data_IF_154506633554
#
_entry.id   IF_154506633554
#
_cell.length_a   1.000
_cell.length_b   1.000
_cell.length_c   1.000
_cell.angle_alpha   90.00
_cell.angle_beta   90.00
_cell.angle_gamma   90.00
#
_symmetry.space_group_name_H-M   'P 1'
#
loop_
_entity.id
_entity.type
_entity.pdbx_description
1 polymer ?
#
# COMPACT_ATOMS: atom_id res chain seq x y z
N UNK A 1 6.05 -27.69 -0.81
CA UNK A 1 5.72 -27.00 -0.36
C UNK A 1 5.88 -26.18 0.01
N UNK A 2 7.31 -26.10 0.91
CA UNK A 2 8.32 -24.50 0.91
C UNK A 2 8.36 -23.44 0.08
N UNK A 3 8.84 -24.29 -1.08
CA UNK A 3 9.41 -23.55 -2.28
C UNK A 3 8.09 -22.42 -2.97
N UNK A 4 6.64 -22.82 -3.36
CA UNK A 4 5.32 -22.44 -3.27
C UNK A 4 5.28 -21.00 -2.65
N UNK A 5 5.56 -21.28 -1.34
CA UNK A 5 5.02 -20.21 -0.07
C UNK A 5 6.09 -19.02 -0.62
N UNK A 6 7.71 -19.37 -0.37
CA UNK A 6 8.24 -18.02 -0.56
C UNK A 6 8.11 -17.71 -2.11
N UNK A 7 7.57 -18.10 -2.75
CA UNK A 7 7.32 -17.84 -4.50
C UNK A 7 6.08 -16.81 -4.62
N UNK A 8 5.72 -17.06 -3.69
CA UNK A 8 4.02 -15.73 -3.28
C UNK A 8 4.14 -14.61 -2.40
N UNK A 9 5.45 -14.54 -1.33
CA UNK A 9 5.97 -13.68 -0.85
C UNK A 9 6.50 -12.62 -1.62
N UNK A 10 7.39 -13.42 -2.28
CA UNK A 10 8.83 -12.75 -3.58
C UNK A 10 7.65 -11.91 -4.52
N UNK A 11 6.58 -13.21 -4.89
CA UNK A 11 5.68 -11.88 -5.99
C UNK A 11 5.34 -10.09 -4.97
N UNK A 12 4.58 -10.30 -4.00
CA UNK A 12 3.86 -9.38 -3.23
C UNK A 12 5.22 -8.17 -2.93
N UNK A 13 6.27 -8.63 -2.27
CA UNK A 13 7.43 -7.85 -2.08
C UNK A 13 8.07 -7.30 -3.32
N UNK A 14 8.03 -7.78 -4.07
CA UNK A 14 8.38 -7.06 -5.68
C UNK A 14 7.40 -6.35 -6.28
N UNK A 15 6.16 -6.51 -5.85
CA UNK A 15 4.96 -5.39 -6.19
C UNK A 15 5.22 -3.99 -5.40
N UNK A 16 5.10 -4.49 -4.04
CA UNK A 16 5.39 -3.34 -3.65
C UNK A 16 6.42 -2.64 -3.47
N UNK A 17 7.42 -3.04 -4.13
CA UNK A 17 8.95 -2.45 -4.63
C UNK A 17 8.56 -1.61 -5.97
N UNK A 18 8.09 -2.69 -6.59
CA UNK A 18 7.65 -1.59 -8.19
C UNK A 18 6.44 -0.89 -8.06
N UNK A 19 5.89 -0.63 -6.84
CA UNK A 19 4.70 0.69 -6.92
C UNK A 19 5.53 1.97 -6.25
N UNK A 20 7.30 1.25 -5.32
CA UNK A 20 7.46 2.50 -4.59
C UNK A 20 8.63 3.11 -5.49
N UNK A 21 9.21 2.33 -6.54
CA UNK A 21 10.18 2.74 -7.66
C UNK A 21 9.05 4.06 -8.08
N UNK A 22 7.44 3.57 -8.71
CA UNK A 22 6.55 3.91 -9.58
C UNK A 22 6.93 5.93 -8.79
N UNK A 23 6.78 5.68 -7.38
CA UNK A 23 6.68 6.86 -6.56
C UNK A 23 7.82 7.80 -7.21
N UNK A 24 9.02 7.16 -6.89
CA UNK A 24 10.65 7.64 -7.10
C UNK A 24 10.70 8.22 -8.49
N UNK A 25 10.13 7.16 -9.25
CA UNK A 25 10.18 8.03 -10.87
C UNK A 25 9.61 9.47 -11.35
N UNK A 26 8.25 8.64 -11.00
CA UNK A 26 7.21 9.50 -11.48
C UNK A 26 6.75 10.79 -10.45
N UNK A 27 7.29 10.96 -9.46
CA UNK A 27 7.22 12.18 -8.38
C UNK A 27 8.45 12.83 -7.91
N UNK A 28 9.42 12.26 -7.69
CA UNK A 28 10.37 12.43 -6.74
C UNK A 28 11.15 12.88 -8.16
N UNK A 29 11.82 12.55 -8.73
CA UNK A 29 12.52 12.33 -9.75
C UNK A 29 11.98 13.84 -10.92
N UNK A 30 10.93 13.90 -11.34
CA UNK A 30 10.48 15.29 -12.29
C UNK A 30 10.77 16.26 -10.81
N UNK A 31 10.18 16.49 -10.22
CA UNK A 31 10.03 17.42 -9.10
C UNK A 31 11.29 17.64 -8.79
N UNK A 32 12.62 16.43 -8.58
CA UNK A 32 13.94 17.09 -7.86
C UNK A 32 14.49 17.59 -9.21
N UNK A 33 14.37 17.29 -10.35
CA UNK A 33 14.75 18.57 -11.55
C UNK A 33 14.36 19.40 -12.01
N UNK A 34 13.19 19.24 -11.83
CA UNK A 34 12.27 20.67 -11.75
C UNK A 34 12.97 22.37 -11.24
N UNK A 35 12.82 21.34 -9.59
CA UNK A 35 13.48 22.16 -7.84
C UNK A 35 15.34 22.35 -8.40
N UNK A 36 15.81 21.50 -8.62
CA UNK A 36 17.19 21.44 -8.31
C UNK A 36 17.94 22.45 -9.72
N UNK A 37 17.30 22.03 -11.07
CA UNK A 37 17.85 21.91 -12.54
C UNK A 37 17.28 23.21 -13.23
N UNK A 38 16.51 23.74 -12.45
CA UNK A 38 15.02 25.05 -12.80
C UNK A 38 14.98 25.17 -14.29
N UNK A 39 14.24 23.69 -14.40
CA UNK A 39 13.65 23.14 -15.63
C UNK A 39 12.23 23.51 -15.55
N UNK A 40 11.76 24.47 -16.24
CA UNK A 40 10.74 25.02 -16.65
C UNK A 40 9.80 23.58 -16.87
N UNK A 41 8.46 23.65 -16.36
CA UNK A 41 7.42 22.62 -16.89
C UNK A 41 6.59 23.49 -17.99
N UNK A 42 6.29 22.82 -18.83
CA UNK A 42 4.88 23.12 -19.92
C UNK A 42 4.25 22.55 -19.59
N UNK A 43 2.88 22.87 -19.93
CA UNK A 43 1.51 22.39 -19.31
C UNK A 43 1.14 20.98 -19.80
N UNK A 44 2.17 20.34 -20.36
CA UNK A 44 2.25 19.11 -20.55
C UNK A 44 2.92 18.24 -19.60
N UNK A 45 3.96 18.36 -19.20
CA UNK A 45 4.34 17.75 -18.08
C UNK A 45 3.94 17.80 -17.06
N UNK A 46 3.34 18.75 -16.53
CA UNK A 46 2.62 19.87 -15.55
C UNK A 46 1.50 18.76 -15.44
N UNK A 47 0.15 18.21 -16.20
CA UNK A 47 -0.43 17.76 -16.48
C UNK A 47 -0.38 15.98 -16.41
N UNK A 48 0.90 15.43 -16.97
CA UNK A 48 1.29 14.38 -16.64
C UNK A 48 1.84 14.02 -15.59
N UNK A 49 3.00 14.89 -15.15
CA UNK A 49 4.15 14.06 -14.12
C UNK A 49 2.87 14.33 -12.59
N UNK A 50 2.95 15.21 -12.37
CA UNK A 50 2.20 16.09 -11.45
C UNK A 50 0.45 16.14 -11.22
N UNK A 51 -0.08 16.28 -12.43
CA UNK A 51 -1.46 16.53 -12.44
C UNK A 51 -2.22 14.45 -12.25
N UNK A 52 -1.27 13.80 -13.24
CA UNK A 52 -1.90 12.30 -12.88
C UNK A 52 -0.86 11.33 -12.23
N UNK A 53 0.28 11.16 -13.07
CA UNK A 53 1.71 9.96 -12.63
C UNK A 53 1.67 9.96 -11.16
N UNK A 54 1.81 11.35 -10.10
CA UNK A 54 2.18 11.12 -9.10
C UNK A 54 1.14 10.90 -8.61
N UNK A 55 0.28 11.55 -7.98
CA UNK A 55 -1.32 11.05 -7.25
C UNK A 55 -1.47 9.69 -7.51
N UNK A 56 -1.52 8.73 -8.91
CA UNK A 56 -1.64 7.80 -9.09
C UNK A 56 -0.47 6.86 -8.71
N UNK A 57 0.73 7.01 -9.00
CA UNK A 57 1.62 6.19 -7.95
C UNK A 57 1.53 6.26 -6.36
N UNK A 58 1.31 7.41 -6.18
CA UNK A 58 1.10 7.48 -4.25
C UNK A 58 -0.20 6.50 -4.06
N UNK A 59 -1.31 6.57 -4.85
CA UNK A 59 -2.49 5.95 -4.04
C UNK A 59 -2.12 4.16 -4.67
N UNK A 60 -0.83 3.96 -5.69
CA UNK A 60 -0.89 2.58 -5.72
C UNK A 60 0.09 2.26 -4.99
N UNK A 61 0.91 2.97 -4.02
CA UNK A 61 2.02 2.36 -3.49
C UNK A 61 1.01 2.03 -1.81
N UNK A 62 -0.23 3.06 -1.60
CA UNK A 62 -0.79 3.01 -0.50
C UNK A 62 -1.92 1.76 -0.62
N UNK A 63 -2.13 1.73 -1.45
CA UNK A 63 -3.18 0.28 -1.88
C UNK A 63 -2.74 -1.04 -1.71
N UNK A 64 -1.24 -0.43 -2.62
CA UNK A 64 -0.02 -2.03 -2.22
C UNK A 64 0.04 -2.50 -1.30
N UNK A 65 0.09 -1.43 -0.44
CA UNK A 65 0.54 -1.79 1.26
C UNK A 65 -1.07 -2.61 2.22
N UNK A 66 -1.98 -1.77 1.58
CA UNK A 66 -3.26 -2.50 1.89
C UNK A 66 -3.74 -4.28 1.01
N UNK A 67 -2.85 -4.85 -0.28
CA UNK A 67 -2.93 -5.74 -0.72
C UNK A 67 -2.41 -6.80 -0.03
N UNK A 68 -1.00 -6.03 0.54
CA UNK A 68 0.08 -6.69 1.12
C UNK A 68 -0.62 -7.37 2.27
N UNK A 69 -1.16 -6.26 3.28
CA UNK A 69 -2.13 -6.76 4.62
C UNK A 69 -2.80 -7.90 4.32
N UNK A 70 -3.71 -7.13 3.37
CA UNK A 70 -4.75 -8.61 3.24
C UNK A 70 -4.67 -9.72 2.97
N UNK A 71 -3.44 -10.09 1.65
CA UNK A 71 -2.71 -11.05 1.63
C UNK A 71 -2.06 -12.17 2.93
N UNK A 72 -1.55 -11.06 3.69
CA UNK A 72 -0.85 -11.54 5.19
C UNK A 72 -2.22 -12.28 6.15
N UNK A 73 -3.15 -11.32 6.27
CA UNK A 73 -3.93 -11.65 6.60
C UNK A 73 -5.02 -13.09 6.49
N UNK A 74 -5.16 -13.35 4.78
CA UNK A 74 -5.64 -14.47 4.20
C UNK A 74 -4.75 -15.59 4.49
N UNK A 75 -3.38 -15.62 4.68
CA UNK A 75 -2.50 -16.38 5.01
C UNK A 75 -2.41 -17.09 6.42
N UNK A 76 -2.56 -16.20 6.89
CA UNK A 76 -2.30 -16.56 8.27
C UNK A 76 -4.12 -16.75 8.83
N UNK A 77 -4.88 -16.14 8.81
CA UNK A 77 -6.15 -16.97 9.26
C UNK A 77 -6.95 -18.17 8.64
N UNK A 78 -6.66 -18.42 7.21
CA UNK A 78 -6.81 -19.52 6.44
C UNK A 78 -5.65 -20.34 5.71
N UNK A 79 -4.80 -20.71 6.73
CA UNK A 79 -3.68 -21.39 5.97
C UNK A 79 -3.96 -22.51 4.84
N UNK A 80 -5.38 -22.98 4.74
CA UNK A 80 -5.66 -23.96 4.06
C UNK A 80 -6.67 -23.62 2.74
N UNK A 81 -6.98 -22.18 2.89
CA UNK A 81 -7.88 -22.12 1.59
C UNK A 81 -7.48 -22.25 0.17
N UNK A 82 -8.17 -23.21 -0.48
CA UNK A 82 -7.74 -23.24 -1.98
C UNK A 82 -8.08 -22.35 -3.00
N UNK A 83 -9.19 -21.19 -2.51
CA UNK A 83 -9.26 -20.03 -2.95
C UNK A 83 -7.94 -19.20 -2.74
N UNK A 84 -7.18 -19.10 -1.48
CA UNK A 84 -6.08 -18.25 -1.78
C UNK A 84 -4.61 -18.92 -2.23
N UNK A 85 -4.96 -19.98 -2.38
CA UNK A 85 -3.50 -20.47 -3.20
C UNK A 85 -3.52 -20.27 -5.16
N UNK A 86 -4.81 -19.98 -5.12
CA UNK A 86 -5.04 -19.26 -6.74
C UNK A 86 -4.28 -18.61 -7.44
N UNK A 87 -3.41 -18.65 -8.62
CA UNK A 87 -2.87 -17.71 -9.08
C UNK A 87 -3.63 -16.28 -9.11
N UNK A 88 -4.99 -16.56 -10.03
CA UNK A 88 -5.52 -15.34 -10.44
C UNK A 88 -5.94 -14.64 -9.23
N UNK A 89 -6.13 -15.00 -7.67
CA UNK A 89 -6.29 -14.46 -6.69
C UNK A 89 -5.28 -13.03 -6.35
N UNK A 90 -4.01 -13.88 -6.84
CA UNK A 90 -2.80 -12.62 -6.49
C UNK A 90 -2.95 -11.49 -7.68
N UNK A 91 -2.68 -11.96 -8.41
CA UNK A 91 -3.19 -10.86 -10.12
C UNK A 91 -4.23 -9.68 -9.68
N UNK A 92 -5.52 -10.76 -9.18
CA UNK A 92 -6.62 -9.58 -8.92
C UNK A 92 -6.29 -8.38 -8.06
N UNK A 93 -5.75 -9.25 -6.72
CA UNK A 93 -5.70 -8.15 -5.92
C UNK A 93 -4.36 -7.32 -6.16
N UNK A 94 -3.37 -7.54 -6.91
CA UNK A 94 -2.46 -6.47 -7.50
C UNK A 94 -3.18 -5.20 -8.51
N UNK A 95 -3.85 -5.97 -9.59
CA UNK A 95 -4.81 -5.38 -10.33
C UNK A 95 -5.66 -4.28 -9.74
N UNK A 96 -6.24 -4.71 -8.67
CA UNK A 96 -7.24 -4.17 -8.29
C UNK A 96 -6.55 -2.87 -7.43
N UNK A 97 -5.78 -2.58 -6.85
CA UNK A 97 -4.71 -1.77 -6.34
C UNK A 97 -4.15 -0.63 -7.75
N UNK A 98 -3.70 -1.64 -9.12
CA UNK A 98 -3.94 -0.10 -9.86
C UNK A 98 -5.04 0.11 -10.45
N UNK A 99 -6.02 -0.25 -10.42
CA UNK A 99 -7.07 0.09 -10.85
C UNK A 99 -7.67 1.06 -10.06
N UNK A 100 -7.90 0.75 -8.88
CA UNK A 100 -8.58 1.84 -8.35
C UNK A 100 -7.68 3.08 -7.82
N UNK A 101 -5.99 3.51 -7.99
CA UNK A 101 -5.21 4.28 -8.21
C UNK A 101 -5.25 5.02 -9.11
N UNK A 102 -5.61 3.92 -10.40
CA UNK A 102 -5.81 4.87 -11.78
C UNK A 102 -7.03 5.91 -11.36
N UNK A 103 -8.11 5.05 -11.18
CA UNK A 103 -9.41 5.53 -10.92
C UNK A 103 -9.23 7.02 -9.82
N UNK A 104 -8.91 6.70 -8.93
CA UNK A 104 -8.63 7.77 -7.84
C UNK A 104 -7.78 8.87 -8.10
N UNK A 105 -6.45 8.75 -8.91
CA UNK A 105 -5.78 9.60 -10.08
C UNK A 105 -6.67 10.64 -11.03
N UNK A 106 -7.47 10.25 -12.03
CA UNK A 106 -8.12 11.07 -12.75
C UNK A 106 -9.23 12.14 -12.23
N UNK A 107 -9.29 12.61 -11.00
CA UNK A 107 -10.01 13.23 -10.25
C UNK A 107 -8.61 14.62 -10.17
N UNK A 108 -7.78 13.96 -10.27
CA UNK A 108 -6.00 15.11 -9.59
C UNK A 108 -5.69 15.87 -11.59
N UNK A 109 -5.78 14.91 -12.43
CA UNK A 109 -5.55 15.18 -13.95
C UNK A 109 -6.37 16.31 -14.42
N UNK A 110 -7.70 15.82 -14.24
CA UNK A 110 -9.16 16.87 -14.35
C UNK A 110 -8.78 18.38 -13.53
N UNK A 111 -8.40 17.99 -12.85
CA UNK A 111 -8.29 19.69 -11.42
C UNK A 111 -7.10 19.90 -11.17
N UNK A 112 -5.63 19.83 -12.01
CA UNK A 112 -4.52 20.17 -12.37
C UNK A 112 -4.26 21.40 -13.35
N UNK A 113 -3.68 22.61 -12.97
CA UNK A 113 -3.71 24.08 -14.06
C UNK A 113 -2.47 24.32 -13.69
N UNK A 114 -2.21 24.84 -14.97
CA UNK A 114 -0.94 25.34 -15.25
C UNK A 114 -1.12 26.84 -15.66
N UNK A 115 -0.02 27.14 -14.63
CA UNK A 115 -0.23 28.67 -14.54
C UNK A 115 1.51 29.24 -15.24
N UNK A 116 1.28 29.95 -16.58
CA UNK A 116 2.95 30.27 -17.39
C UNK A 116 3.28 31.33 -16.02
N UNK A 117 5.11 31.51 -16.49
CA UNK A 117 5.79 32.53 -15.63
C UNK A 117 5.48 33.60 -16.15
N UNK A 118 4.47 34.33 -16.92
CA UNK A 118 3.67 35.62 -16.98
C UNK A 118 3.38 35.84 -16.09
N UNK A 119 2.53 35.06 -15.07
CA UNK A 119 1.27 36.02 -14.47
C UNK A 119 2.11 35.56 -12.75
N UNK A 120 3.46 35.03 -12.47
CA UNK A 120 3.49 34.53 -11.23
C UNK A 120 5.39 34.66 -11.30
N UNK A 121 6.05 35.24 -11.75
CA UNK A 121 7.64 35.02 -12.08
C UNK A 121 8.39 34.11 -12.07
N UNK A 122 7.53 32.58 -11.53
CA UNK A 122 7.98 31.14 -12.34
C UNK A 122 6.59 30.33 -12.85
N UNK A 123 7.33 29.62 -12.73
CA UNK A 123 5.87 28.56 -13.76
C UNK A 123 5.36 27.68 -12.75
N UNK A 124 4.24 27.65 -12.32
CA UNK A 124 3.58 26.82 -11.44
C UNK A 124 2.82 26.07 -12.02
N UNK A 125 2.96 24.61 -10.91
CA UNK A 125 1.35 23.48 -11.13
C UNK A 125 0.69 23.61 -9.87
N UNK A 126 -0.15 23.75 -10.25
CA UNK A 126 -1.42 23.96 -9.29
C UNK A 126 -2.32 22.68 -9.48
N UNK A 127 -2.53 22.09 -8.01
CA UNK A 127 -4.21 20.89 -7.80
C UNK A 127 -4.85 22.34 -7.68
N UNK A 128 -5.65 23.02 -8.72
CA UNK A 128 -7.38 23.40 -8.42
C UNK A 128 -7.88 22.46 -7.86
N UNK A 129 -7.73 21.92 -6.39
CA UNK A 129 -8.84 21.68 -5.40
C UNK A 129 -9.51 22.90 -5.74
N UNK A 130 -10.45 22.44 -6.23
CA UNK A 130 -11.04 24.32 -6.08
C UNK A 130 -11.68 24.32 -4.06
N UNK A 131 -11.87 25.58 -3.54
CA UNK A 131 -11.60 25.85 -2.39
C UNK A 131 -13.10 25.10 -2.12
N UNK A 132 -13.27 23.84 -2.30
CA UNK A 132 -14.41 22.90 -1.98
C UNK A 132 -13.60 21.89 -0.64
N UNK A 133 -13.85 22.04 0.60
CA UNK A 133 -13.23 21.50 1.43
C UNK A 133 -13.68 19.75 1.44
N UNK A 134 -15.13 19.83 0.79
CA UNK A 134 -15.55 18.11 0.68
C UNK A 134 -14.46 17.43 -0.32
N UNK A 135 -14.16 17.51 -1.02
CA UNK A 135 -12.80 17.07 -2.20
C UNK A 135 -11.40 17.00 -1.57
N UNK A 136 -10.92 17.84 -0.66
CA UNK A 136 -10.23 17.64 0.09
C UNK A 136 -10.27 16.59 1.22
N UNK A 137 -11.43 16.54 1.93
CA UNK A 137 -11.61 15.88 3.24
C UNK A 137 -11.50 13.94 2.45
N UNK A 138 -12.13 14.18 1.27
CA UNK A 138 -12.35 13.10 0.33
C UNK A 138 -11.30 12.28 0.10
N UNK A 139 -10.26 13.25 -0.04
CA UNK A 139 -8.94 12.62 -0.64
C UNK A 139 -7.98 11.89 0.75
N UNK A 140 -7.96 13.02 1.25
CA UNK A 140 -7.42 12.53 2.79
C UNK A 140 -7.71 11.10 3.13
N UNK A 141 -9.31 11.15 3.27
CA UNK A 141 -10.06 9.86 3.99
C UNK A 141 -9.66 8.55 3.33
N UNK A 142 -9.43 9.01 1.86
CA UNK A 142 -9.37 7.74 1.04
C UNK A 142 -7.56 7.50 1.06
N UNK A 143 -6.47 8.65 0.82
CA UNK A 143 -5.10 8.08 0.62
C UNK A 143 -4.69 7.78 2.17
N UNK A 144 -5.27 8.42 3.46
CA UNK A 144 -4.84 7.92 4.58
C UNK A 144 -5.88 7.27 5.28
N UNK A 145 -6.72 7.64 5.62
CA UNK A 145 -7.92 7.31 6.93
C UNK A 145 -8.29 6.04 6.68
N UNK A 146 -8.66 5.83 5.29
CA UNK A 146 -9.60 4.26 4.62
C UNK A 146 -8.55 2.95 5.06
N UNK A 147 -7.22 3.74 4.29
CA UNK A 147 -6.00 2.77 4.47
C UNK A 147 -5.82 2.17 5.65
N UNK A 148 -5.61 2.87 6.34
CA UNK A 148 -5.35 2.98 7.55
C UNK A 148 -5.70 1.78 8.52
N UNK A 149 -7.81 2.40 8.42
CA UNK A 149 -8.42 1.73 8.98
C UNK A 149 -8.19 -0.02 8.77
N UNK A 150 -8.01 -0.08 7.22
CA UNK A 150 -8.10 -1.78 6.67
C UNK A 150 -6.89 -2.35 7.41
N UNK A 151 -5.71 -1.95 7.34
CA UNK A 151 -4.62 -2.15 7.82
C UNK A 151 -4.59 -2.43 9.15
N UNK A 152 -4.82 -1.55 10.05
CA UNK A 152 -5.19 -2.24 11.60
C UNK A 152 -6.29 -3.02 11.70
N UNK A 153 -7.48 -3.35 11.56
CA UNK A 153 -8.53 -4.13 10.92
C UNK A 153 -7.58 -5.45 10.79
N UNK A 154 -6.44 -5.59 9.60
CA UNK A 154 -6.09 -6.69 9.31
C UNK A 154 -5.20 -7.06 10.31
N UNK A 155 -4.50 -6.35 10.80
CA UNK A 155 -3.60 -6.77 11.96
C UNK A 155 -4.36 -7.09 13.38
N UNK A 156 -5.24 -6.41 13.99
CA UNK A 156 -6.22 -7.43 14.90
C UNK A 156 -6.54 -8.53 14.23
N UNK A 157 -7.59 -9.05 13.55
CA UNK A 157 -7.96 -10.26 12.89
C UNK A 157 -6.64 -10.93 12.77
N UNK A 158 -5.18 -10.57 12.55
CA UNK A 158 -4.12 -11.48 12.41
C UNK A 158 -3.74 -12.17 13.82
N UNK A 159 -3.92 -11.05 15.25
CA UNK A 159 -3.34 -10.83 16.33
C UNK A 159 -4.63 -11.92 16.66
N UNK A 160 -5.70 -11.89 16.58
CA UNK A 160 -7.01 -12.30 17.22
C UNK A 160 -6.45 -13.89 16.97
N UNK A 161 -6.47 -14.09 15.13
CA UNK A 161 -6.52 -15.86 14.86
C UNK A 161 -5.16 -16.35 15.07
N UNK A 162 -3.81 -15.64 15.77
CA UNK A 162 -3.13 -16.49 16.08
C UNK A 162 -3.12 -16.56 17.88
N UNK A 163 -3.65 -16.15 18.24
CA UNK A 163 -4.02 -15.90 20.06
C UNK A 163 -5.05 -16.70 19.98
N UNK A 164 -6.03 -17.13 19.25
CA UNK A 164 -7.42 -18.39 19.05
C UNK A 164 -6.29 -19.54 19.21
N UNK A 165 -5.34 -19.89 18.38
CA UNK A 165 -4.30 -20.91 18.06
C UNK A 165 -3.79 -21.12 18.72
N UNK A 166 -3.54 -20.16 19.44
CA UNK A 166 -2.32 -20.81 20.85
C UNK A 166 -3.17 -21.16 21.83
N UNK A 167 -3.96 -20.57 22.40
CA UNK A 167 -5.02 -20.71 23.43
C UNK A 167 -5.87 -22.62 22.82
N UNK A 168 -5.95 -23.06 21.91
CA UNK A 168 -6.54 -23.92 21.44
C UNK A 168 -5.15 -25.13 21.55
N UNK A 169 -4.04 -24.84 21.46
CA UNK A 169 -2.76 -26.06 21.05
C UNK A 169 -2.46 -26.01 22.82
N UNK A 170 -2.46 -25.00 23.47
CA UNK A 170 -1.69 -25.43 24.64
C UNK A 170 -2.79 -26.07 25.56
N UNK A 171 -4.33 -25.91 25.60
CA UNK A 171 -5.22 -26.35 25.85
C UNK A 171 -5.01 -28.38 25.40
N UNK A 172 -4.29 -28.28 24.60
CA UNK A 172 -4.36 -29.74 23.83
C UNK A 172 -2.74 -30.67 23.81
N UNK A 173 -2.01 -29.69 24.78
CA UNK A 173 -0.32 -30.43 25.17
C UNK A 173 -0.66 -30.64 27.02
N UNK A 174 0.22 -32.00 26.50
CA UNK A 174 0.06 -32.68 28.00
C UNK A 174 1.76 -32.18 28.16
N UNK A 175 2.33 -31.76 27.84
CA UNK A 175 3.70 -31.61 28.50
C UNK A 175 4.23 -30.10 28.67
N UNK A 176 4.80 -29.44 29.37
CA UNK A 176 5.76 -28.48 30.19
C UNK A 176 6.33 -27.94 28.82
N UNK A 177 7.17 -28.91 28.16
CA UNK A 177 7.98 -28.20 27.08
C UNK A 177 7.42 -28.14 25.69
N UNK A 178 6.19 -28.50 25.58
CA UNK A 178 5.73 -28.39 24.51
C UNK A 178 4.58 -27.01 24.65
N UNK A 179 4.46 -26.75 25.38
CA UNK A 179 4.20 -25.29 25.97
C UNK A 179 5.37 -24.04 25.60
N UNK A 180 6.46 -24.25 26.32
CA UNK A 180 7.41 -23.76 25.87
C UNK A 180 7.64 -23.11 24.41
N UNK A 181 8.11 -24.15 23.88
CA UNK A 181 8.36 -24.18 22.45
C UNK A 181 7.08 -23.39 21.53
N UNK A 182 5.84 -23.71 21.84
CA UNK A 182 5.47 -23.06 21.43
C UNK A 182 4.69 -21.46 21.40
N UNK A 183 5.10 -21.12 22.77
CA UNK A 183 5.35 -19.68 23.04
C UNK A 183 6.23 -19.25 22.46
N UNK A 184 7.25 -19.99 22.12
CA UNK A 184 8.42 -19.36 21.15
C UNK A 184 8.37 -19.05 19.60
N UNK A 185 7.45 -19.78 19.30
CA UNK A 185 6.93 -20.25 17.66
C UNK A 185 5.88 -18.68 18.32
N UNK A 186 5.15 -18.85 19.16
CA UNK A 186 4.53 -17.20 18.90
C UNK A 186 4.84 -15.92 19.21
N UNK A 187 6.20 -15.84 19.58
CA UNK A 187 6.40 -14.49 19.62
C UNK A 187 7.09 -14.55 18.58
N UNK A 188 7.65 -15.85 17.63
CA UNK A 188 8.95 -15.59 16.67
C UNK A 188 7.57 -14.64 15.38
N UNK A 189 6.47 -15.29 15.27
CA UNK A 189 5.29 -14.97 14.33
C UNK A 189 4.98 -13.47 14.80
N UNK A 190 4.65 -13.10 15.90
CA UNK A 190 4.44 -11.42 16.57
C UNK A 190 5.66 -10.86 15.86
N UNK A 191 7.11 -11.17 16.24
CA UNK A 191 8.18 -10.24 15.64
C UNK A 191 7.98 -9.63 14.06
N UNK A 192 7.72 -11.05 13.59
CA UNK A 192 7.00 -10.76 11.86
C UNK A 192 6.54 -9.84 11.71
N UNK A 193 5.27 -10.08 12.33
CA UNK A 193 4.44 -8.89 12.35
C UNK A 193 4.43 -7.81 12.79
N UNK A 194 5.26 -7.18 13.91
CA UNK A 194 5.42 -6.03 13.89
C UNK A 194 6.59 -5.65 13.21
N UNK A 195 7.41 -6.31 12.54
CA UNK A 195 8.17 -5.66 11.50
C UNK A 195 7.41 -5.04 10.26
N UNK A 196 6.31 -5.94 10.60
CA UNK A 196 5.48 -5.96 8.71
C UNK A 196 4.56 -4.30 9.22
N UNK A 197 4.27 -4.45 10.51
CA UNK A 197 3.47 -2.98 10.78
C UNK A 197 4.31 -1.91 10.54
N UNK A 198 5.24 -2.16 11.37
CA UNK A 198 6.49 -0.60 11.50
C UNK A 198 6.50 -0.68 9.71
N UNK A 199 6.85 -1.26 8.89
CA UNK A 199 7.25 -1.18 7.22
C UNK A 199 5.46 -0.46 6.63
N UNK A 200 4.44 -0.62 7.00
CA UNK A 200 3.18 -0.52 6.72
C UNK A 200 2.66 0.86 6.96
N UNK A 201 3.38 1.30 8.32
CA UNK A 201 3.06 2.82 8.91
C UNK A 201 3.90 3.41 9.10
#
# INVERSE_FOLDING_TARGET
>A
MKQKKKSRMGFFVAYLAYADLCVGIFHVLPETIHVWFEVDWNEFTCHIFYGYLAPFSFYVSTYAIVVLSIDRMNVVVKPLSPVTRLRIYKYGLALSAWILGSLLAIQYSVHTTYYPPQNFDEDVCLHEFPYDPEIRYFDVCVLIIIPIIFIITCYIMIYMAIHRRHTCKFMTSNSNSDGMHERVNFYAKMRTVKQLFVVSV
#
